data_IF_860127103867
#
_entry.id   IF_860127103867
#
_cell.length_a   1.000
_cell.length_b   1.000
_cell.length_c   1.000
_cell.angle_alpha   90.00
_cell.angle_beta   90.00
_cell.angle_gamma   90.00
#
_symmetry.space_group_name_H-M   'P 1'
#
loop_
_entity.id
_entity.type
_entity.pdbx_description
1 polymer ?
#
# COMPACT_ATOMS: atom_id res chain seq x y z
N UNK A 1 20.63 -8.68 -17.18
CA UNK A 1 20.93 -8.00 -18.47
C UNK A 1 20.17 -6.66 -18.77
N UNK A 2 20.81 -5.83 -18.94
CA UNK A 2 20.20 -4.48 -18.82
C UNK A 2 19.33 -3.79 -20.59
N UNK A 3 18.35 -4.25 -20.96
CA UNK A 3 17.98 -3.17 -21.69
C UNK A 3 18.37 -1.74 -22.08
N UNK A 4 18.69 -1.54 -23.33
CA UNK A 4 18.89 -0.11 -23.79
C UNK A 4 17.86 0.20 -25.01
N UNK A 5 17.15 1.37 -24.48
CA UNK A 5 15.86 1.70 -25.45
C UNK A 5 16.57 2.85 -26.66
N UNK A 6 15.84 2.74 -27.37
CA UNK A 6 15.71 3.78 -28.29
C UNK A 6 15.10 5.47 -27.91
N UNK A 7 15.54 6.10 -27.79
CA UNK A 7 14.71 7.65 -27.49
C UNK A 7 12.71 7.10 -28.00
N UNK A 8 12.60 6.93 -29.31
CA UNK A 8 11.60 6.64 -29.96
C UNK A 8 10.90 5.51 -28.91
N UNK A 9 11.58 4.36 -28.96
CA UNK A 9 10.73 3.25 -27.95
C UNK A 9 10.89 3.83 -26.49
N UNK A 10 11.45 4.62 -26.02
CA UNK A 10 11.43 4.89 -24.27
C UNK A 10 10.16 5.79 -24.26
N UNK A 11 9.90 6.85 -25.13
CA UNK A 11 9.46 7.91 -25.33
C UNK A 11 8.14 7.12 -25.21
N UNK A 12 7.53 6.17 -26.19
CA UNK A 12 6.80 4.77 -25.76
C UNK A 12 6.02 4.26 -24.91
N UNK A 13 7.09 4.23 -24.02
CA UNK A 13 7.30 3.00 -23.27
C UNK A 13 7.78 3.87 -21.44
N UNK A 14 8.42 3.43 -21.44
CA UNK A 14 9.26 4.22 -20.13
C UNK A 14 8.95 5.48 -19.49
N UNK A 15 9.35 6.25 -20.85
CA UNK A 15 8.72 7.59 -20.43
C UNK A 15 7.64 8.41 -20.49
N UNK A 16 6.58 7.51 -20.60
CA UNK A 16 5.36 7.92 -20.80
C UNK A 16 4.76 8.39 -19.48
N UNK A 17 4.68 9.80 -19.21
CA UNK A 17 4.28 9.92 -17.70
C UNK A 17 3.07 9.90 -17.64
N UNK A 18 1.82 10.02 -18.60
CA UNK A 18 0.39 9.47 -18.70
C UNK A 18 0.09 8.66 -17.67
N UNK A 19 0.95 7.55 -17.93
CA UNK A 19 0.83 6.51 -16.62
C UNK A 19 1.12 6.31 -14.87
N UNK A 20 1.94 7.18 -15.18
CA UNK A 20 2.12 7.60 -13.70
C UNK A 20 0.95 8.41 -13.02
N UNK A 21 -0.02 9.29 -13.86
CA UNK A 21 -0.70 9.97 -13.16
C UNK A 21 -2.18 9.20 -12.67
N UNK A 22 -2.26 8.23 -13.91
CA UNK A 22 -3.18 7.12 -14.19
C UNK A 22 -3.19 5.69 -14.09
N UNK A 23 -2.61 5.21 -13.22
CA UNK A 23 -2.25 3.69 -13.22
C UNK A 23 -3.39 3.19 -13.20
N UNK A 24 -2.90 1.86 -14.50
CA UNK A 24 -4.33 1.33 -14.93
C UNK A 24 -3.98 0.32 -13.49
N UNK A 25 -5.76 0.40 -13.29
CA UNK A 25 -5.96 -0.49 -12.17
C UNK A 25 -6.49 -1.94 -12.27
N UNK A 26 -5.63 -2.84 -11.49
CA UNK A 26 -5.59 -4.27 -11.80
C UNK A 26 -7.46 -4.90 -11.31
N UNK A 27 -8.30 -5.66 -12.08
CA UNK A 27 -9.58 -5.87 -11.52
C UNK A 27 -9.56 -6.54 -10.21
N UNK A 28 -8.82 -6.87 -9.75
CA UNK A 28 -8.56 -7.43 -8.27
C UNK A 28 -8.45 -6.28 -7.30
N UNK A 29 -7.85 -4.95 -7.54
CA UNK A 29 -7.66 -4.30 -6.66
C UNK A 29 -8.73 -3.60 -6.59
N UNK A 30 -9.39 -3.07 -7.90
CA UNK A 30 -11.12 -2.44 -8.33
C UNK A 30 -11.39 -3.23 -7.57
N UNK A 31 -11.57 -4.19 -7.50
CA UNK A 31 -12.86 -5.36 -6.59
C UNK A 31 -12.47 -4.61 -5.16
N UNK A 32 -11.54 -4.69 -4.64
CA UNK A 32 -11.14 -4.77 -2.99
C UNK A 32 -11.57 -3.04 -2.98
N UNK A 33 -11.11 -1.75 -3.87
CA UNK A 33 -11.24 -0.50 -3.34
C UNK A 33 -13.28 -0.34 -3.66
N UNK A 34 -13.90 -1.23 -4.51
CA UNK A 34 -15.28 -1.32 -4.72
C UNK A 34 -15.89 -1.64 -3.16
N UNK A 35 -15.24 -2.58 -2.63
CA UNK A 35 -15.77 -3.28 -1.43
C UNK A 35 -15.33 -2.64 -0.03
N UNK A 36 -14.44 -1.44 -0.20
CA UNK A 36 -13.84 -0.69 0.99
C UNK A 36 -14.33 0.68 0.98
N UNK A 37 -14.51 1.10 -0.11
CA UNK A 37 -14.55 2.74 -0.15
C UNK A 37 -16.17 2.98 -1.32
N UNK A 38 -16.94 1.43 -2.04
CA UNK A 38 -17.21 2.05 -2.44
C UNK A 38 -17.62 2.15 -4.13
N UNK A 39 -18.32 1.33 -5.08
CA UNK A 39 -18.71 1.13 -6.31
C UNK A 39 -17.94 2.74 -7.17
N UNK A 40 -16.88 1.94 -8.05
CA UNK A 40 -15.97 3.04 -8.84
C UNK A 40 -15.27 3.94 -8.09
N UNK A 41 -14.75 3.66 -6.83
CA UNK A 41 -13.64 4.19 -6.56
C UNK A 41 -12.29 4.35 -6.86
N UNK A 42 -11.77 5.09 -6.96
CA UNK A 42 -10.26 5.27 -7.55
C UNK A 42 -9.27 5.29 -6.20
N UNK A 43 -7.76 4.69 -6.51
CA UNK A 43 -6.72 4.52 -5.85
C UNK A 43 -6.53 6.30 -5.08
N UNK A 44 -7.13 7.34 -5.57
CA UNK A 44 -6.80 8.75 -5.56
C UNK A 44 -7.87 8.71 -4.63
N UNK A 45 -9.39 8.47 -4.82
CA UNK A 45 -10.33 8.97 -3.98
C UNK A 45 -10.01 8.45 -2.21
N UNK A 46 -10.06 6.92 -2.63
CA UNK A 46 -9.31 5.87 -1.16
C UNK A 46 -8.67 6.79 -0.92
N UNK A 47 -7.35 7.06 -1.09
CA UNK A 47 -6.39 7.41 -0.26
C UNK A 47 -6.84 8.64 -0.05
N UNK A 48 -7.44 9.54 -0.50
CA UNK A 48 -7.54 10.96 0.10
C UNK A 48 -9.13 10.77 1.00
N UNK A 49 -9.70 9.75 1.19
CA UNK A 49 -10.47 9.30 2.47
C UNK A 49 -10.44 9.12 3.51
N UNK A 50 -9.04 7.93 3.28
CA UNK A 50 -8.17 7.72 4.33
C UNK A 50 -7.27 8.63 4.67
N UNK A 51 -6.92 9.61 4.55
CA UNK A 51 -6.21 10.78 4.98
C UNK A 51 -7.34 11.94 5.32
N UNK A 52 -8.13 12.02 4.68
CA UNK A 52 -9.41 12.80 6.01
C UNK A 52 -9.97 11.91 7.48
N UNK A 53 -9.80 10.77 7.12
CA UNK A 53 -10.00 10.17 8.24
C UNK A 53 -8.92 9.93 9.30
N UNK A 54 -7.69 9.75 9.14
CA UNK A 54 -6.82 9.70 9.77
C UNK A 54 -6.37 11.07 10.92
N UNK A 55 -6.25 11.93 9.81
CA UNK A 55 -7.01 13.73 10.02
C UNK A 55 -7.81 13.83 11.23
N UNK A 56 -8.94 13.03 11.14
CA UNK A 56 -9.80 13.52 12.18
C UNK A 56 -10.13 12.84 13.35
N UNK A 57 -9.68 11.67 13.22
CA UNK A 57 -10.11 10.09 14.12
C UNK A 57 -8.63 9.86 14.83
N UNK A 58 -7.52 10.40 14.26
CA UNK A 58 -6.10 9.45 14.35
C UNK A 58 -6.18 8.07 14.78
N UNK A 59 -5.69 7.90 15.46
CA UNK A 59 -5.42 6.22 15.64
C UNK A 59 -6.56 5.30 16.25
N UNK A 60 -7.68 5.74 15.94
CA UNK A 60 -8.87 4.77 15.93
C UNK A 60 -9.30 4.87 14.68
N UNK A 61 -9.28 5.89 13.61
CA UNK A 61 -8.91 5.12 12.27
C UNK A 61 -8.04 4.52 11.73
N UNK A 62 -7.05 4.54 12.15
CA UNK A 62 -5.69 3.64 11.89
C UNK A 62 -6.06 2.24 12.26
N UNK A 63 -6.72 2.05 13.16
CA UNK A 63 -6.66 0.54 13.85
C UNK A 63 -8.11 0.15 13.68
N UNK A 64 -9.14 1.06 12.66
CA UNK A 64 -10.30 0.66 11.97
C UNK A 64 -9.84 0.35 11.08
N UNK A 65 -8.83 0.78 10.05
CA UNK A 65 -9.04 0.28 8.54
C UNK A 65 -7.43 -0.57 8.52
N UNK A 66 -6.46 -1.00 9.51
CA UNK A 66 -6.14 -2.38 9.87
C UNK A 66 -7.00 -3.37 9.96
N UNK A 67 -7.92 -3.11 10.48
CA UNK A 67 -8.60 -4.50 10.74
C UNK A 67 -9.82 -4.48 9.48
N UNK A 68 -10.11 -3.73 8.84
CA UNK A 68 -11.27 -3.34 7.10
C UNK A 68 -10.11 -4.33 6.15
N UNK A 69 -8.29 -4.02 5.96
CA UNK A 69 -7.72 -3.77 4.91
C UNK A 69 -7.25 -5.09 5.27
N UNK A 70 -6.07 -5.29 6.55
CA UNK A 70 -5.09 -6.23 6.86
C UNK A 70 -5.71 -7.41 7.32
N UNK A 71 -7.52 -6.92 8.16
CA UNK A 71 -7.81 -8.24 8.50
C UNK A 71 -7.73 -9.04 9.99
N UNK A 72 -6.95 -7.79 10.61
CA UNK A 72 -6.49 -7.87 11.88
C UNK A 72 -6.67 -6.89 12.98
N UNK A 73 -7.08 -7.54 14.33
CA UNK A 73 -7.39 -6.15 15.48
C UNK A 73 -5.95 -7.02 15.87
N UNK A 74 -5.67 -4.99 16.21
CA UNK A 74 -4.32 -4.56 16.81
C UNK A 74 -4.23 -4.37 18.31
N UNK A 75 -3.72 -5.41 18.91
CA UNK A 75 -3.82 -4.51 20.47
C UNK A 75 -2.97 -3.39 20.70
N UNK A 76 -1.78 -3.41 20.08
CA UNK A 76 -0.52 -2.27 20.07
C UNK A 76 -0.45 -1.86 18.34
N UNK A 77 -0.23 -0.64 17.97
CA UNK A 77 0.40 -0.15 16.65
C UNK A 77 1.83 -0.33 16.89
N UNK A 78 2.68 0.02 17.79
CA UNK A 78 4.06 -0.09 18.38
C UNK A 78 4.44 -1.52 18.95
N UNK A 79 5.20 -1.99 17.59
CA UNK A 79 6.09 -3.06 18.87
C UNK A 79 6.66 -3.00 20.03
N UNK A 80 7.19 -3.42 20.71
CA UNK A 80 8.07 -3.52 21.83
C UNK A 80 9.22 -3.88 21.31
N UNK A 81 10.06 -3.33 21.75
CA UNK A 81 11.38 -3.58 21.56
C UNK A 81 12.12 -5.13 21.61
N UNK A 82 11.45 -5.98 22.58
CA UNK A 82 11.74 -7.36 22.86
C UNK A 82 11.08 -7.94 22.18
N UNK A 83 9.59 -7.90 21.40
CA UNK A 83 9.61 -8.35 20.40
C UNK A 83 10.23 -8.78 19.08
N UNK A 84 10.88 -7.36 18.68
CA UNK A 84 12.01 -7.41 17.56
C UNK A 84 13.29 -7.91 18.08
N UNK A 85 13.84 -8.02 19.58
CA UNK A 85 15.50 -8.96 19.42
C UNK A 85 14.79 -9.98 18.92
N UNK A 86 13.65 -10.95 19.85
CA UNK A 86 13.40 -11.90 19.80
C UNK A 86 12.89 -12.40 18.73
N UNK A 87 12.67 -11.62 17.30
CA UNK A 87 12.53 -11.55 16.22
C UNK A 87 13.88 -12.29 15.50
N UNK A 88 14.89 -11.26 15.87
CA UNK A 88 16.40 -11.97 15.28
C UNK A 88 16.66 -13.07 15.60
N UNK A 89 16.83 -13.48 16.71
CA UNK A 89 17.02 -14.83 17.29
C UNK A 89 16.70 -15.51 16.74
N UNK A 90 15.35 -15.54 15.46
CA UNK A 90 15.11 -16.47 14.81
C UNK A 90 15.16 -16.72 13.48
N UNK A 91 16.06 -15.51 13.17
CA UNK A 91 16.80 -15.49 11.80
C UNK A 91 17.85 -16.39 11.67
N UNK A 92 18.14 -17.09 10.45
CA UNK A 92 19.47 -18.13 10.59
C UNK A 92 20.45 -17.01 10.43
N UNK A 93 21.65 -17.48 11.25
CA UNK A 93 22.75 -16.99 11.34
C UNK A 93 23.09 -16.17 9.98
N UNK A 94 23.15 -16.82 8.51
CA UNK A 94 23.57 -16.70 7.17
C UNK A 94 22.67 -15.78 6.32
N UNK A 95 21.69 -15.23 7.40
CA UNK A 95 20.72 -14.00 6.77
C UNK A 95 20.67 -13.10 7.37
N UNK A 96 20.93 -12.76 8.93
CA UNK A 96 21.13 -11.78 9.53
C UNK A 96 22.47 -10.98 9.09
#
# INVERSE_FOLDING_TARGET
MINIYSVDEAEKTILRRDMALEPTVPPRLQASLDRLFGEGSTPETAVSHLLKQIRQRGDAALRHWTAQIDGVDLGAIRLEPAAIAAAAERVEPELL
#
